data_IF_836781467208
#
_entry.id   IF_836781467208
#
_cell.length_a   1.000
_cell.length_b   1.000
_cell.length_c   1.000
_cell.angle_alpha   90.00
_cell.angle_beta   90.00
_cell.angle_gamma   90.00
#
_symmetry.space_group_name_H-M   'P 1'
#
loop_
_entity.id
_entity.type
_entity.pdbx_description
1 polymer ?
#
# COMPACT_ATOMS: atom_id res chain seq x y z
N UNK A 1 -10.87 35.67 -1.47
CA UNK A 1 -11.36 34.79 -0.03
C UNK A 1 -12.27 33.90 -0.49
N UNK A 2 -11.39 32.53 -0.67
CA UNK A 2 -11.03 31.83 0.41
C UNK A 2 -12.62 31.08 1.23
N UNK A 3 -13.16 30.08 0.69
CA UNK A 3 -12.11 28.74 1.50
C UNK A 3 -12.36 27.55 0.68
N UNK A 4 -11.49 26.11 0.82
CA UNK A 4 -11.68 25.08 0.04
C UNK A 4 -12.47 24.46 0.90
N UNK A 5 -13.23 23.76 0.46
CA UNK A 5 -14.51 22.40 1.15
C UNK A 5 -14.25 21.19 0.68
N UNK A 6 -13.40 20.91 -0.45
CA UNK A 6 -12.82 18.94 -1.18
C UNK A 6 -12.43 18.50 0.31
N UNK A 7 -12.48 17.91 1.37
CA UNK A 7 -12.50 16.60 1.74
C UNK A 7 -13.30 16.45 2.76
N UNK A 8 -14.79 15.86 1.92
CA UNK A 8 -15.25 14.52 2.66
C UNK A 8 -14.30 13.45 3.18
N UNK A 9 -14.76 12.90 4.20
CA UNK A 9 -13.82 11.88 4.99
C UNK A 9 -13.68 10.64 3.66
N UNK A 10 -12.91 10.54 3.02
CA UNK A 10 -12.47 9.00 2.52
C UNK A 10 -12.34 7.80 3.44
N UNK A 11 -13.30 7.29 3.30
CA UNK A 11 -13.46 5.95 4.20
C UNK A 11 -12.34 4.85 3.53
N UNK A 12 -11.79 4.14 4.15
CA UNK A 12 -10.06 3.21 2.77
C UNK A 12 -11.39 2.26 2.15
N UNK A 13 -12.51 2.09 3.10
CA UNK A 13 -13.76 1.38 2.60
C UNK A 13 -13.76 1.71 1.04
N UNK A 14 -14.01 2.85 0.88
CA UNK A 14 -14.72 3.60 -0.27
C UNK A 14 -13.98 3.76 -1.48
N UNK A 15 -12.53 3.90 -1.11
CA UNK A 15 -11.73 3.74 -2.16
C UNK A 15 -11.43 1.83 -2.57
N UNK A 16 -11.83 1.25 -1.87
CA UNK A 16 -11.39 -0.27 -1.53
C UNK A 16 -12.74 -0.43 -2.85
N UNK A 17 -14.03 -0.05 -2.97
CA UNK A 17 -14.96 -0.27 -4.24
C UNK A 17 -15.07 0.57 -5.24
N UNK A 18 -14.64 1.64 -4.89
CA UNK A 18 -14.90 2.57 -6.11
C UNK A 18 -14.76 2.10 -7.92
N UNK A 19 -13.60 1.60 -7.69
CA UNK A 19 -12.91 1.66 -9.46
C UNK A 19 -12.47 -0.10 -9.95
N UNK A 20 -12.99 -1.13 -9.43
CA UNK A 20 -13.26 -2.01 -10.22
C UNK A 20 -12.88 -1.99 -11.70
N UNK A 21 -11.43 -1.75 -11.90
CA UNK A 21 -11.30 -1.79 -13.58
C UNK A 21 -9.84 -1.16 -13.34
N UNK A 22 -9.62 0.68 -12.39
CA UNK A 22 -8.20 0.76 -12.60
C UNK A 22 -7.39 0.85 -12.28
N UNK A 23 -7.14 -0.41 -11.11
CA UNK A 23 -6.03 -0.97 -10.52
C UNK A 23 -5.01 -1.66 -11.28
N UNK A 24 -5.36 -1.79 -12.41
CA UNK A 24 -4.43 -2.56 -13.38
C UNK A 24 -3.67 -1.61 -14.56
N UNK A 25 -4.82 -0.32 -14.80
CA UNK A 25 -4.11 0.62 -15.58
C UNK A 25 -2.85 0.59 -15.23
N UNK A 26 -2.08 1.23 -16.70
CA UNK A 26 -0.75 1.43 -16.48
C UNK A 26 -0.04 2.70 -15.61
N UNK A 27 -1.25 3.87 -15.87
CA UNK A 27 -0.74 5.18 -14.72
C UNK A 27 -1.23 4.89 -13.44
N UNK A 28 -1.91 3.85 -13.10
CA UNK A 28 -2.43 3.22 -11.32
C UNK A 28 -1.22 2.62 -10.93
N UNK A 29 -0.71 1.78 -12.01
CA UNK A 29 0.48 0.57 -11.64
C UNK A 29 1.68 1.47 -11.17
N UNK A 30 2.13 2.16 -12.40
CA UNK A 30 3.21 3.47 -12.47
C UNK A 30 3.09 4.31 -10.73
N UNK A 31 2.20 4.51 -10.57
CA UNK A 31 1.71 5.60 -9.02
C UNK A 31 2.05 4.98 -7.71
N UNK A 32 1.69 3.36 -8.11
CA UNK A 32 1.60 2.67 -6.76
C UNK A 32 3.02 2.38 -6.75
N UNK A 33 3.72 1.57 -7.83
CA UNK A 33 5.19 1.73 -8.03
C UNK A 33 5.73 2.57 -7.16
N UNK A 34 5.48 3.76 -7.64
CA UNK A 34 6.55 4.88 -7.53
C UNK A 34 6.68 5.51 -5.90
N UNK A 35 5.61 5.06 -5.42
CA UNK A 35 4.83 5.25 -4.04
C UNK A 35 5.36 4.38 -3.45
N UNK A 36 5.43 3.14 -3.26
CA UNK A 36 5.75 1.95 -2.43
C UNK A 36 7.66 1.56 -2.49
N UNK A 37 7.99 2.23 -3.84
CA UNK A 37 9.27 2.07 -4.07
C UNK A 37 9.45 0.74 -4.66
N UNK A 38 8.59 -0.30 -4.81
CA UNK A 38 8.35 -1.84 -4.57
C UNK A 38 7.70 -2.44 -6.76
N UNK A 39 8.13 -3.43 -7.23
CA UNK A 39 7.41 -3.82 -8.11
C UNK A 39 6.39 -4.01 -8.05
N UNK A 40 5.04 -3.74 -8.75
CA UNK A 40 3.46 -4.25 -8.78
C UNK A 40 3.13 -5.52 -8.21
N UNK A 41 4.19 -6.36 -8.22
CA UNK A 41 3.52 -7.38 -8.20
C UNK A 41 3.90 -8.33 -6.79
N UNK A 42 5.34 -7.85 -5.99
CA UNK A 42 5.21 -7.57 -4.68
C UNK A 42 4.73 -6.83 -3.62
N UNK A 43 3.97 -5.82 -4.22
CA UNK A 43 3.02 -5.36 -3.22
C UNK A 43 1.51 -5.98 -3.43
N UNK A 44 1.55 -6.75 -4.46
CA UNK A 44 0.52 -7.43 -4.48
C UNK A 44 0.62 -9.03 -3.73
N UNK A 45 1.47 -9.36 -3.17
CA UNK A 45 1.75 -10.62 -2.76
C UNK A 45 2.04 -9.82 -1.16
N UNK A 46 2.57 -8.91 -0.77
CA UNK A 46 2.59 -8.60 0.66
C UNK A 46 0.84 -8.82 0.99
N UNK A 47 0.29 -7.46 0.19
CA UNK A 47 -1.71 -7.46 0.25
C UNK A 47 -2.37 -8.49 0.52
N UNK A 48 -1.81 -10.15 -0.47
CA UNK A 48 -2.39 -11.22 -0.50
C UNK A 48 -1.84 -11.82 0.91
N UNK A 49 -0.46 -12.14 1.17
CA UNK A 49 -0.12 -12.55 2.01
C UNK A 49 -0.87 -12.24 3.71
N UNK A 50 -0.89 -10.58 3.75
CA UNK A 50 -1.48 -10.10 5.36
C UNK A 50 -3.50 -10.49 5.01
N UNK A 51 -3.70 -10.82 3.66
CA UNK A 51 -4.75 -11.05 3.67
C UNK A 51 -5.48 -12.86 3.71
N UNK A 52 -4.28 -13.32 3.80
CA UNK A 52 -4.32 -14.68 3.70
C UNK A 52 -4.52 -15.12 5.50
N UNK A 53 -3.92 -14.12 6.12
CA UNK A 53 -3.56 -14.29 7.90
C UNK A 53 -4.85 -13.56 8.34
N UNK A 54 -5.19 -12.20 7.94
CA UNK A 54 -6.29 -12.15 8.24
C UNK A 54 -7.83 -12.77 8.19
N UNK A 55 -7.59 -13.81 7.17
CA UNK A 55 -8.90 -14.66 6.87
C UNK A 55 -8.49 -16.26 8.10
N UNK A 56 -7.89 -16.48 8.46
CA UNK A 56 -7.00 -17.48 9.68
C UNK A 56 -7.57 -16.62 11.14
N UNK A 57 -7.67 -15.45 11.23
CA UNK A 57 -7.72 -14.92 12.47
C UNK A 57 -6.27 -14.41 12.66
N UNK A 58 -5.33 -14.23 12.39
CA UNK A 58 -4.01 -14.35 12.54
C UNK A 58 -3.43 -13.32 12.52
N UNK A 59 -2.99 -12.62 13.93
CA UNK A 59 -2.07 -10.96 13.95
C UNK A 59 -0.85 -11.22 14.02
N UNK A 60 -0.30 -9.96 13.21
CA UNK A 60 0.85 -9.92 12.69
C UNK A 60 1.38 -9.49 14.34
N UNK A 61 2.55 -10.07 15.16
CA UNK A 61 3.45 -9.95 16.40
C UNK A 61 4.43 -8.33 16.30
N UNK A 62 4.03 -8.00 17.10
CA UNK A 62 5.02 -6.51 17.12
C UNK A 62 6.54 -6.79 16.25
N UNK A 63 7.12 -8.04 16.75
CA UNK A 63 8.39 -8.22 16.55
C UNK A 63 8.44 -8.84 14.46
N UNK A 64 7.54 -9.10 14.01
CA UNK A 64 6.86 -9.22 12.56
C UNK A 64 7.10 -7.68 12.02
N UNK A 65 5.84 -6.55 12.83
CA UNK A 65 5.35 -5.72 12.16
C UNK A 65 6.91 -4.79 11.81
N UNK A 66 7.62 -4.51 13.15
CA UNK A 66 8.95 -4.35 12.97
C UNK A 66 9.83 -4.90 12.29
N UNK A 67 10.26 -6.15 11.99
CA UNK A 67 10.82 -6.61 10.75
C UNK A 67 10.40 -6.16 9.51
N UNK A 68 9.51 -6.03 8.99
CA UNK A 68 8.69 -5.64 8.06
C UNK A 68 9.03 -4.49 7.72
N UNK A 69 8.88 -3.32 8.92
CA UNK A 69 9.60 -1.96 9.07
C UNK A 69 10.78 -1.69 8.36
N UNK A 70 11.50 -2.43 8.96
CA UNK A 70 13.12 -2.59 9.12
C UNK A 70 13.65 -2.73 7.57
N UNK A 71 13.19 -3.92 7.02
CA UNK A 71 13.16 -4.48 5.77
C UNK A 71 12.46 -3.03 4.79
N UNK A 72 11.31 -2.92 4.79
CA UNK A 72 11.19 -1.57 3.76
C UNK A 72 11.83 -0.49 3.95
N UNK A 73 12.43 0.36 5.06
CA UNK A 73 13.17 1.06 5.15
C UNK A 73 14.77 1.25 4.57
N UNK A 74 15.22 -0.09 4.71
CA UNK A 74 16.28 -0.47 3.65
C UNK A 74 16.16 -0.39 2.49
N UNK A 75 14.83 -0.66 1.75
CA UNK A 75 14.59 -0.51 0.31
C UNK A 75 14.82 0.80 0.10
N UNK A 76 14.00 1.96 0.89
CA UNK A 76 14.19 2.95 0.79
C UNK A 76 15.38 3.88 0.73
N UNK A 77 15.74 3.25 1.68
CA UNK A 77 17.47 3.49 1.63
C UNK A 77 18.30 3.78 0.63
N UNK A 78 18.28 1.99 -0.01
CA UNK A 78 18.48 1.45 -1.38
C UNK A 78 18.36 2.56 -2.04
N UNK A 79 17.40 2.99 -2.48
CA UNK A 79 16.66 4.15 -3.40
C UNK A 79 17.30 5.78 -3.38
N UNK A 80 17.90 5.76 -2.44
CA UNK A 80 18.34 7.69 -2.62
C UNK A 80 19.62 7.02 -2.38
N UNK A 81 20.26 6.51 -2.53
CA UNK A 81 21.89 6.25 -2.84
C UNK A 81 21.84 5.55 -4.35
N UNK A 82 21.23 5.85 -5.05
CA UNK A 82 21.32 5.71 -6.45
C UNK A 82 20.67 7.00 -7.60
#
# INVERSE_FOLDING_TARGET
>A
MSGSGYMGAFHREDLAKTIKGIRNTPRYVKAIEESWGLPINEIRRIYREDKERDLMGEMLSIEEINKFADWYRSILKGKVAS
#
